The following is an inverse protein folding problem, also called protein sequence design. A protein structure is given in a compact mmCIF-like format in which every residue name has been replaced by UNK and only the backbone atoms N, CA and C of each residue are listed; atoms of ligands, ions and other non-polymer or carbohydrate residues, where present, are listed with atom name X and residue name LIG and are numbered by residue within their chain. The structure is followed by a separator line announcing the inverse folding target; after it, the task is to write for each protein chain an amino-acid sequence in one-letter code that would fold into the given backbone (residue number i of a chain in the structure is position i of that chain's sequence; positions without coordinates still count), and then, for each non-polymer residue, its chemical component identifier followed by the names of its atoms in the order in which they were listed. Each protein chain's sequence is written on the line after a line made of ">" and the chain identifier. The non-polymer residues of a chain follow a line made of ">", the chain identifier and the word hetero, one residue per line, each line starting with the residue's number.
data_IF_231127019187
#
_entry.id   IF_231127019187
#
_cell.length_a   1.000
_cell.length_b   1.000
_cell.length_c   1.000
_cell.angle_alpha   90.00
_cell.angle_beta   90.00
_cell.angle_gamma   90.00
#
_symmetry.space_group_name_H-M   'P 1'
#
loop_
_entity.id
_entity.type
_entity.pdbx_description
1 polymer ?
#
# COMPACT_ATOMS: atom_id res chain seq x y z
N UNK A 1 -12.67 -7.25 12.07
CA UNK A 1 -11.25 -6.74 11.59
C UNK A 1 -11.79 -5.77 10.44
N UNK A 2 -10.06 -5.05 9.69
CA UNK A 2 -10.88 -3.77 8.91
C UNK A 2 -10.92 -4.16 7.78
N UNK A 3 -10.26 -5.21 7.52
CA UNK A 3 -10.59 -5.93 6.22
C UNK A 3 -11.63 -6.25 5.57
N UNK A 4 -12.46 -7.16 6.62
CA UNK A 4 -14.27 -7.69 6.67
C UNK A 4 -14.90 -6.26 6.73
N UNK A 5 -14.47 -5.08 6.88
CA UNK A 5 -15.48 -3.72 7.18
C UNK A 5 -15.30 -3.18 5.97
N UNK A 6 -14.02 -3.44 5.15
CA UNK A 6 -13.79 -2.67 3.80
C UNK A 6 -14.53 -3.57 3.09
N UNK A 7 -14.69 -4.91 2.80
CA UNK A 7 -15.18 -5.43 1.95
C UNK A 7 -17.20 -5.05 2.34
N UNK A 8 -17.17 -5.25 3.30
CA UNK A 8 -18.73 -5.15 3.94
C UNK A 8 -18.80 -3.52 3.09
N UNK A 9 -18.33 -2.58 3.78
CA UNK A 9 -18.58 -0.84 2.62
C UNK A 9 -18.20 -1.22 1.62
N UNK A 10 -17.55 -1.95 0.67
CA UNK A 10 -17.56 -1.87 -0.71
C UNK A 10 -18.29 -2.80 -1.56
N UNK A 11 -19.15 -3.80 -0.70
CA UNK A 11 -19.69 -4.74 -0.96
C UNK A 11 -18.95 -5.96 -1.91
N UNK A 12 -17.76 -6.08 -1.16
CA UNK A 12 -16.92 -7.54 -2.21
C UNK A 12 -17.15 -8.29 -1.44
N UNK A 13 -17.19 -9.60 -2.32
CA UNK A 13 -17.00 -10.88 -1.99
C UNK A 13 -15.72 -11.68 -1.92
N UNK A 14 -14.93 -11.68 -0.49
CA UNK A 14 -13.50 -12.04 -0.28
C UNK A 14 -13.12 -13.27 -1.77
N UNK A 15 -12.29 -13.03 -2.48
CA UNK A 15 -11.49 -14.09 -3.04
C UNK A 15 -10.86 -14.85 -2.16
N UNK A 16 -10.74 -15.23 -0.78
CA UNK A 16 -10.03 -15.79 -0.35
C UNK A 16 -8.69 -16.52 -0.65
N UNK A 17 -7.99 -15.44 -1.47
CA UNK A 17 -6.69 -16.16 -2.53
C UNK A 17 -5.65 -16.94 -1.30
N UNK A 18 -4.97 -17.67 -1.61
CA UNK A 18 -3.79 -17.81 -1.04
C UNK A 18 -2.61 -17.15 -2.10
N UNK A 19 -1.69 -16.18 -1.45
CA UNK A 19 -0.41 -15.55 -2.18
C UNK A 19 0.89 -16.29 -2.27
N UNK A 20 1.75 -16.45 -2.59
CA UNK A 20 3.09 -16.64 -2.29
C UNK A 20 3.89 -15.70 -1.66
N UNK A 21 3.61 -15.00 -0.41
CA UNK A 21 4.33 -14.24 0.87
C UNK A 21 5.43 -14.85 0.98
N UNK A 22 5.60 -15.69 1.19
CA UNK A 22 7.19 -16.44 1.32
C UNK A 22 8.43 -15.93 0.31
N UNK A 23 7.62 -16.36 -1.14
CA UNK A 23 8.72 -15.68 -2.08
C UNK A 23 8.76 -13.80 -1.86
N UNK A 24 7.70 -13.27 -1.68
CA UNK A 24 7.83 -11.98 -1.81
C UNK A 24 8.59 -11.46 -0.75
N UNK A 25 8.33 -12.05 0.64
CA UNK A 25 9.45 -11.63 1.96
C UNK A 25 10.54 -12.16 1.82
N UNK A 26 11.08 -12.73 1.23
CA UNK A 26 12.59 -12.96 0.49
C UNK A 26 13.06 -12.01 -0.23
N UNK A 27 12.04 -11.73 -1.54
CA UNK A 27 12.54 -10.85 -2.67
C UNK A 27 13.14 -9.77 -1.68
N UNK A 28 12.09 -8.76 -0.69
CA UNK A 28 12.46 -7.91 -0.10
C UNK A 28 13.40 -7.87 1.28
N UNK A 29 13.92 -9.05 1.08
CA UNK A 29 14.71 -9.29 2.83
C UNK A 29 13.87 -8.97 3.77
N UNK A 30 12.25 -8.78 4.55
CA UNK A 30 11.96 -8.14 5.42
C UNK A 30 10.74 -9.28 5.23
N UNK A 31 9.51 -9.19 6.48
CA UNK A 31 8.17 -9.71 6.37
C UNK A 31 6.99 -8.53 6.17
N UNK A 32 6.07 -8.36 6.05
CA UNK A 32 4.75 -7.85 5.48
C UNK A 32 3.73 -7.60 6.28
N UNK A 33 3.32 -6.64 6.84
CA UNK A 33 2.25 -6.29 7.40
C UNK A 33 1.06 -7.52 7.29
N UNK A 34 0.84 -8.19 8.11
CA UNK A 34 -0.46 -9.03 7.99
C UNK A 34 -1.74 -8.75 7.50
N UNK A 35 -1.98 -7.61 8.04
CA UNK A 35 -3.04 -6.67 7.64
C UNK A 35 -3.45 -6.06 5.94
N UNK A 36 -2.39 -6.36 5.57
CA UNK A 36 -2.08 -6.02 4.30
C UNK A 36 -2.16 -7.38 3.58
N UNK A 37 -1.56 -8.59 3.90
CA UNK A 37 -1.52 -9.40 3.46
C UNK A 37 -2.83 -10.02 2.85
N UNK A 38 -3.42 -10.23 4.21
CA UNK A 38 -4.76 -10.44 4.03
C UNK A 38 -6.04 -9.29 3.54
N UNK A 39 -5.19 -8.30 3.17
CA UNK A 39 -6.14 -7.26 2.55
C UNK A 39 -5.85 -7.27 0.33
N UNK A 40 -4.67 -7.89 0.52
CA UNK A 40 -4.14 -8.57 -0.87
C UNK A 40 -4.82 -9.88 -0.91
N UNK A 41 -5.15 -10.77 -0.13
CA UNK A 41 -6.03 -12.22 -0.31
C UNK A 41 -7.61 -12.17 -0.77
N UNK A 42 -7.97 -11.20 -0.41
CA UNK A 42 -9.27 -10.53 0.05
C UNK A 42 -9.32 -10.23 -1.12
N UNK A 43 -9.21 -9.13 -1.49
CA UNK A 43 -9.45 -8.16 -2.95
C UNK A 43 -8.65 -8.61 -4.41
N UNK A 44 -7.87 -8.99 -3.90
CA UNK A 44 -6.66 -8.93 -4.77
C UNK A 44 -5.83 -7.71 -5.50
N UNK A 45 -5.69 -7.46 -7.07
CA UNK A 45 -5.24 -6.68 -7.75
C UNK A 45 -6.41 -6.13 -8.16
N UNK A 46 -6.45 -4.49 -7.88
CA UNK A 46 -7.67 -3.72 -7.97
C UNK A 46 -7.38 -2.20 -7.34
N UNK A 47 -8.65 -1.56 -7.69
CA UNK A 47 -8.60 -0.43 -7.11
C UNK A 47 -9.52 0.57 -5.96
N UNK A 48 -9.75 0.73 -5.66
CA UNK A 48 -10.33 1.33 -4.76
C UNK A 48 -11.29 2.68 -4.57
N UNK A 49 -12.60 2.74 -5.15
CA UNK A 49 -13.49 3.80 -5.63
C UNK A 49 -12.74 4.49 -6.81
N UNK A 50 -12.15 3.70 -7.82
CA UNK A 50 -11.38 4.83 -9.01
C UNK A 50 -10.43 5.66 -8.45
N UNK A 51 -9.90 5.63 -7.10
CA UNK A 51 -8.62 6.57 -6.72
C UNK A 51 -7.88 5.95 -5.88
N UNK A 52 -7.78 4.99 -5.09
CA UNK A 52 -6.41 4.03 -4.63
C UNK A 52 -6.03 2.68 -5.04
N UNK A 53 -5.21 2.46 -5.86
CA UNK A 53 -4.61 1.44 -6.29
C UNK A 53 -3.67 0.73 -5.12
N UNK A 54 -3.85 -0.43 -4.80
CA UNK A 54 -3.52 -1.22 -3.90
C UNK A 54 -2.18 -2.29 -4.83
N UNK A 55 -1.19 -2.13 -4.52
CA UNK A 55 -0.06 -3.00 -5.23
C UNK A 55 -0.28 -4.21 -4.65
N UNK A 56 -0.19 -5.81 -4.95
CA UNK A 56 -0.17 -7.02 -4.53
C UNK A 56 0.81 -7.79 -4.87
N UNK A 57 0.34 -9.06 -5.53
CA UNK A 57 1.40 -10.09 -6.17
C UNK A 57 0.35 -10.45 -7.57
N UNK A 58 0.77 -9.27 -8.62
CA UNK A 58 0.70 -9.56 -9.97
C UNK A 58 1.81 -10.51 -10.65
N UNK A 59 0.93 -11.55 -11.41
CA UNK A 59 2.06 -12.09 -12.61
C UNK A 59 2.45 -11.52 -13.93
N UNK A 60 1.06 -9.94 -13.77
CA UNK A 60 1.69 -8.86 -15.01
C UNK A 60 3.00 -8.25 -14.81
N UNK A 61 3.11 -7.91 -13.49
CA UNK A 61 4.07 -6.89 -13.18
C UNK A 61 3.12 -5.44 -12.94
N UNK A 62 2.82 -5.56 -13.44
CA UNK A 62 2.27 -3.94 -13.64
C UNK A 62 1.73 -3.85 -12.45
N UNK A 63 1.35 -4.19 -11.37
CA UNK A 63 1.05 -3.56 -9.51
C UNK A 63 1.21 -4.66 -8.90
N UNK A 64 2.92 -5.09 -9.49
CA UNK A 64 3.33 -6.16 -8.35
C UNK A 64 4.38 -4.87 -7.00
N UNK A 65 4.28 -5.28 -6.03
CA UNK A 65 4.36 -4.54 -5.03
C UNK A 65 6.33 -4.93 -4.98
N UNK A 66 6.66 -6.16 -5.30
CA UNK A 66 8.14 -6.62 -5.33
C UNK A 66 8.86 -5.84 -7.23
N UNK A 67 7.70 -5.56 -8.05
CA UNK A 67 8.36 -4.73 -9.01
C UNK A 67 8.46 -3.82 -8.94
N UNK A 68 7.80 -3.28 -8.54
CA UNK A 68 7.34 -1.70 -8.47
C UNK A 68 8.61 -1.14 -7.24
N UNK A 69 9.05 -1.59 -6.42
CA UNK A 69 9.99 -1.75 -5.32
C UNK A 69 10.92 -1.81 -6.07
N UNK A 70 11.68 -2.55 -6.52
CA UNK A 70 12.67 -2.78 -7.86
C UNK A 70 12.86 -1.44 -8.25
N UNK A 71 11.80 -1.65 -9.30
CA UNK A 71 11.92 -0.10 -9.93
C UNK A 71 12.19 1.20 -9.26
N UNK A 72 11.85 1.19 -8.61
CA UNK A 72 12.09 2.41 -7.42
C UNK A 72 13.51 2.30 -6.86
N UNK A 73 14.16 1.05 -6.47
CA UNK A 73 15.92 0.96 -6.39
C UNK A 73 16.37 1.34 -7.77
N UNK A 74 16.17 0.97 -8.48
CA UNK A 74 17.15 0.70 -9.80
C UNK A 74 16.86 2.54 -10.25
N UNK A 75 16.41 3.65 -10.10
CA UNK A 75 16.42 4.60 -10.28
C UNK A 75 16.56 5.51 -9.42
N UNK A 76 16.72 5.39 -8.06
CA UNK A 76 16.76 6.02 -7.07
C UNK A 76 18.77 5.71 -6.61
N UNK A 77 19.46 6.69 -5.53
CA UNK A 77 20.99 6.62 -5.63
C UNK A 77 20.87 5.78 -4.40
N UNK A 78 22.17 4.70 -4.89
CA UNK A 78 22.57 3.81 -4.14
C UNK A 78 23.02 4.48 -2.68
N UNK A 79 23.68 5.78 -2.43
CA UNK A 79 23.45 6.16 -1.03
C UNK A 79 22.59 7.86 -0.71
N UNK A 80 22.69 8.22 0.41
CA UNK A 80 21.42 9.38 0.24
C UNK A 80 20.50 9.63 0.00
N UNK A 81 19.29 10.27 0.36
CA UNK A 81 18.47 10.52 -0.03
C UNK A 81 17.64 10.32 -1.10
N UNK A 82 16.99 10.02 -2.02
CA UNK A 82 16.38 9.76 -2.98
C UNK A 82 15.67 11.64 -2.99
N UNK A 83 16.07 12.18 -4.19
CA UNK A 83 15.65 13.66 -4.70
C UNK A 83 14.19 13.57 -4.86
N UNK A 84 13.41 12.42 -4.72
CA UNK A 84 12.05 12.37 -5.33
C UNK A 84 11.26 11.92 -4.18
N UNK A 85 11.97 11.52 -3.11
CA UNK A 85 11.76 10.63 -1.50
C UNK A 85 12.29 11.90 -0.98
N UNK A 86 12.88 12.60 -0.99
CA UNK A 86 13.30 13.31 0.21
C UNK A 86 12.53 13.75 1.62
N UNK A 87 12.60 14.16 2.72
CA UNK A 87 13.73 13.23 3.15
C UNK A 87 14.05 12.10 3.14
N UNK A 88 12.89 10.95 3.04
CA UNK A 88 13.11 9.60 2.78
C UNK A 88 14.01 8.81 2.13
N UNK A 89 14.21 7.76 2.22
CA UNK A 89 15.18 6.70 1.10
C UNK A 89 13.95 5.61 0.73
N UNK A 90 14.12 4.72 0.00
CA UNK A 90 14.29 3.45 -0.80
C UNK A 90 14.38 2.59 0.13
N UNK A 91 13.62 1.53 0.85
CA UNK A 91 13.78 0.65 1.54
C UNK A 91 15.21 -0.12 0.97
N UNK A 92 16.19 -0.80 1.74
CA UNK A 92 16.96 -1.80 1.59
C UNK A 92 17.08 -2.69 2.70
N UNK A 93 17.39 -4.38 2.74
CA UNK A 93 17.55 -4.93 3.88
C UNK A 93 19.04 -4.72 4.20
N UNK A 94 18.77 -4.34 5.53
CA UNK A 94 19.47 -3.38 6.12
C UNK A 94 19.70 -2.40 6.40
N UNK A 95 18.71 -1.50 5.79
CA UNK A 95 18.33 -0.02 5.68
C UNK A 95 16.80 0.34 5.82
N UNK A 96 16.46 0.81 6.71
CA UNK A 96 15.33 1.60 6.91
C UNK A 96 14.73 2.43 5.89
N UNK A 97 14.06 1.94 5.38
CA UNK A 97 13.29 3.06 3.92
C UNK A 97 12.07 2.54 3.44
N UNK A 98 11.19 3.48 2.20
CA UNK A 98 9.99 3.42 2.03
C UNK A 98 9.55 2.14 1.27
N UNK A 99 8.88 1.34 1.09
CA UNK A 99 8.16 0.27 0.20
C UNK A 99 7.23 0.75 -0.08
N UNK A 100 6.75 1.04 -1.21
CA UNK A 100 5.59 1.50 -1.62
C UNK A 100 4.58 0.56 -1.51
N UNK A 101 3.14 0.25 -1.49
CA UNK A 101 1.76 -0.95 -1.29
C UNK A 101 0.64 -0.16 -1.95
N UNK A 102 0.98 1.30 -2.27
CA UNK A 102 -0.52 1.63 -3.40
C UNK A 102 -0.39 2.92 -3.95
N UNK A 103 -0.53 3.40 -5.05
CA UNK A 103 -1.10 4.56 -5.56
C UNK A 103 -2.17 4.80 -5.08
N UNK A 104 -2.40 6.55 -5.47
CA UNK A 104 -3.98 7.61 -6.02
C UNK A 104 -3.53 7.75 -7.38
N UNK A 105 -4.54 8.58 -7.77
CA UNK A 105 -4.16 8.80 -9.17
C UNK A 105 -3.48 10.60 -9.29
N UNK A 106 -3.82 10.78 -8.04
CA UNK A 106 -3.02 12.35 -8.02
C UNK A 106 -2.14 12.54 -7.62
N UNK A 107 -1.22 11.46 -8.28
CA UNK A 107 0.10 11.38 -7.96
C UNK A 107 1.03 11.19 -6.28
N UNK A 108 -0.78 10.62 -5.48
CA UNK A 108 0.28 10.05 -4.01
C UNK A 108 0.51 8.84 -4.15
N UNK A 109 1.14 8.70 -3.40
CA UNK A 109 1.92 7.49 -3.42
C UNK A 109 1.88 6.79 -1.77
N UNK A 110 1.84 5.60 -1.22
CA UNK A 110 1.62 5.15 0.44
C UNK A 110 2.49 4.53 0.13
N UNK A 111 3.58 4.43 1.35
CA UNK A 111 4.78 3.74 1.62
C UNK A 111 4.28 3.14 2.75
N UNK A 112 4.99 2.16 3.61
CA UNK A 112 5.71 2.03 4.55
C UNK A 112 6.74 2.18 5.22
N UNK A 113 7.13 2.89 5.89
CA UNK A 113 8.22 3.13 6.62
C UNK A 113 8.90 2.16 7.10
N UNK A 114 9.55 1.01 6.34
CA UNK A 114 10.25 -0.25 6.65
C UNK A 114 11.40 -0.47 6.83
N UNK A 115 11.47 -1.39 8.07
CA UNK A 115 12.88 -1.58 9.04
C UNK A 115 13.11 -3.04 9.28
N UNK A 116 13.83 -4.03 8.57
CA UNK A 116 14.22 -5.45 9.07
C UNK A 116 13.73 -5.51 10.21
N UNK A 117 14.88 -5.18 10.91
CA UNK A 117 14.62 -5.06 12.71
C UNK A 117 13.41 -4.79 13.22
N UNK A 118 12.38 -4.43 12.83
CA UNK A 118 11.39 -3.83 13.33
C UNK A 118 10.03 -4.55 12.92
N UNK A 119 8.95 -5.14 13.92
CA UNK A 119 8.04 -6.04 13.30
C UNK A 119 6.94 -4.85 12.57
N UNK A 120 6.82 -6.11 10.95
CA UNK A 120 6.25 -5.01 9.97
C UNK A 120 4.33 -4.43 10.81
N UNK A 121 4.29 -4.36 11.84
CA UNK A 121 2.65 -4.47 11.98
C UNK A 121 2.95 -3.00 12.86
N UNK A 122 4.43 -2.67 13.12
CA UNK A 122 4.36 -1.16 13.78
C UNK A 122 5.29 -0.07 12.91
N UNK A 123 5.07 -0.61 11.50
CA UNK A 123 5.56 0.30 10.73
C UNK A 123 4.47 1.43 10.34
N UNK A 124 5.14 2.95 10.26
CA UNK A 124 4.28 3.42 9.97
C UNK A 124 4.08 3.91 8.25
N UNK A 125 2.47 4.52 8.39
CA UNK A 125 2.47 4.42 7.31
C UNK A 125 2.63 6.21 6.73
N UNK A 126 3.71 6.02 5.62
CA UNK A 126 4.22 7.56 5.04
C UNK A 126 3.25 7.68 3.69
N UNK A 127 2.97 9.43 3.54
CA UNK A 127 2.50 9.37 2.33
C UNK A 127 2.56 10.67 1.62
N UNK A 128 2.59 11.21 0.80
CA UNK A 128 2.62 12.28 -0.09
C UNK A 128 1.82 12.36 -1.33
N UNK A 129 0.96 13.35 -1.38
CA UNK A 129 0.43 14.09 -2.38
C UNK A 129 0.98 15.26 -2.53
N UNK A 130 1.68 15.29 -4.44
CA UNK A 130 2.56 16.25 -4.94
C UNK A 130 0.62 17.20 -5.34
N UNK A 131 1.51 18.52 -4.50
CA UNK A 131 2.65 19.40 -4.35
C UNK A 131 2.49 19.14 -2.91
N UNK A 132 2.14 18.23 -1.67
CA UNK A 132 1.59 18.28 -0.83
C UNK A 132 2.83 17.92 0.48
N UNK A 133 3.03 17.76 1.94
CA UNK A 133 4.08 17.69 2.32
C UNK A 133 3.68 16.21 3.01
N UNK A 134 4.67 15.73 3.16
CA UNK A 134 4.73 14.42 3.86
C UNK A 134 4.17 14.17 5.00
N UNK A 135 3.45 13.45 5.08
CA UNK A 135 2.62 13.10 6.07
C UNK A 135 2.95 11.72 6.94
N UNK A 136 3.05 11.51 8.28
CA UNK A 136 3.83 9.97 8.60
C UNK A 136 2.32 9.85 10.00
N UNK A 137 1.45 8.19 9.90
CA UNK A 137 0.67 7.98 10.37
C UNK A 137 1.11 6.62 11.08
N UNK A 138 0.45 6.55 12.16
CA UNK A 138 0.78 5.25 12.81
C UNK A 138 -0.92 4.15 12.62
N UNK A 139 -0.75 3.76 12.05
CA UNK A 139 -1.86 2.84 12.22
C UNK A 139 -1.55 1.44 11.11
N UNK A 140 -2.02 0.38 11.10
CA UNK A 140 -2.69 -0.76 10.54
C UNK A 140 -2.36 -0.25 8.85
N UNK A 141 -2.40 -0.97 7.84
CA UNK A 141 -2.56 -0.71 6.07
C UNK A 141 -4.26 -0.67 6.23
N UNK A 142 -4.57 -1.56 6.86
CA UNK A 142 -6.12 -1.92 6.33
C UNK A 142 -6.98 -0.36 7.12
N UNK A 143 -6.64 -0.33 8.42
CA UNK A 143 -7.06 0.73 8.63
C UNK A 143 -7.47 2.22 8.66
N UNK A 144 -5.70 2.39 7.78
CA UNK A 144 -5.78 3.34 6.67
C UNK A 144 -6.57 3.31 5.38
N UNK A 145 -6.51 2.25 5.37
CA UNK A 145 -7.59 1.97 3.69
C UNK A 145 -8.84 2.35 3.87
N UNK A 146 -9.61 1.81 4.92
CA UNK A 146 -11.04 1.48 5.87
C UNK A 146 -11.37 3.16 5.91
N UNK A 147 -10.21 3.82 6.47
CA UNK A 147 -10.74 5.56 6.93
C UNK A 147 -10.25 6.63 5.80
N UNK A 148 -9.40 6.31 4.91
CA UNK A 148 -9.79 6.96 3.21
C UNK A 148 -11.19 6.49 2.68
N UNK A 149 -11.68 5.65 2.26
CA UNK A 149 -12.96 5.36 1.95
C UNK A 149 -14.42 5.53 2.93
N UNK A 150 -13.87 5.66 4.17
CA UNK A 150 -15.37 6.12 4.93
C UNK A 150 -15.36 7.07 5.91
N UNK A 151 -14.35 6.99 6.63
CA UNK A 151 -14.23 8.01 7.42
C UNK A 151 -14.06 9.80 6.64
N UNK A 152 -15.28 10.82 6.54
CA UNK A 152 -15.14 12.25 6.06
C UNK A 152 -14.27 12.69 6.64
N UNK A 153 -14.13 13.03 8.17
CA UNK A 153 -13.00 13.91 8.61
C UNK A 153 -11.56 13.35 8.96
N UNK A 154 -11.27 12.16 8.17
CA UNK A 154 -9.74 11.63 8.16
C UNK A 154 -9.17 12.65 7.37
N UNK A 155 -8.98 13.86 7.21
CA UNK A 155 -8.10 14.49 6.45
C UNK A 155 -6.64 14.64 6.71
N UNK A 156 -5.77 14.48 5.65
CA UNK A 156 -5.99 15.29 4.42
C UNK A 156 -6.16 13.85 3.19
N UNK A 157 -6.65 13.05 4.01
CA UNK A 157 -6.66 11.43 2.96
C UNK A 157 -7.91 10.82 2.50
N UNK A 158 -9.18 11.74 2.99
CA UNK A 158 -10.33 11.10 3.38
C UNK A 158 -10.89 11.22 1.59
N UNK A 159 -11.48 10.33 0.97
CA UNK A 159 -12.77 10.56 0.04
C UNK A 159 -13.64 10.24 -0.25
N UNK A 160 -14.22 9.83 1.31
CA UNK A 160 -15.27 9.53 1.61
C UNK A 160 -17.24 10.82 1.75
N UNK A 161 -15.93 12.06 1.67
CA UNK A 161 -16.78 13.55 0.76
C UNK A 161 -17.08 13.08 -0.45
N UNK A 162 -16.12 12.99 -1.13
CA UNK A 162 -16.66 12.93 -3.34
C UNK A 162 -16.91 11.37 -3.48
N UNK A 163 -16.76 10.42 -2.63
CA UNK A 163 -17.07 9.22 -3.13
C UNK A 163 -18.04 8.28 -1.85
N UNK A 164 -19.41 9.02 -1.67
CA UNK A 164 -19.72 8.50 -0.18
C UNK A 164 -20.55 6.84 -0.31
N UNK A 165 -20.04 6.36 -1.46
CA UNK A 165 -20.51 4.77 -1.24
C UNK A 165 -18.85 4.01 -2.21
N UNK A 166 -18.27 3.77 -1.56
CA UNK A 166 -16.93 2.95 -1.74
C UNK A 166 -17.02 1.81 -2.58
N UNK A 167 -16.49 1.60 -3.68
CA UNK A 167 -16.29 0.20 -4.41
C UNK A 167 -15.11 -0.53 -4.38
N UNK A 168 -15.08 -1.24 -5.08
CA UNK A 168 -14.01 -1.84 -5.30
C UNK A 168 -13.96 -2.53 -7.02
N UNK A 169 -13.02 -2.48 -7.34
CA UNK A 169 -12.74 -2.89 -8.90
C UNK A 169 -11.96 -3.74 -9.18
N UNK A 170 -11.55 -5.04 -9.27
CA UNK A 170 -10.59 -5.53 -9.71
C UNK A 170 -9.83 -5.27 -10.95
N UNK A 171 -8.86 -5.65 -11.41
CA UNK A 171 -7.67 -5.32 -12.54
C UNK A 171 -7.88 -6.42 -12.90
N UNK A 172 -7.50 -6.82 -13.87
CA UNK A 172 -7.20 -8.54 -14.23
C UNK A 172 -8.41 -9.50 -14.25
N UNK A 173 -7.54 -10.79 -14.34
CA UNK A 173 -8.47 -11.44 -14.06
C UNK A 173 -8.69 -12.58 -12.86
N UNK A 174 -10.03 -12.60 -12.33
CA UNK A 174 -10.38 -12.29 -10.94
C UNK A 174 -9.73 -14.04 -10.44
N UNK A 175 -8.82 -15.17 -11.57
CA UNK A 175 -8.54 -16.22 -11.24
C UNK A 175 -7.30 -16.45 -10.78
#
# INVERSE_FOLDING_TARGET
>A
MWVERIAEATNWEPLRRELPWNSVEEDLGTGLPEDYKKLAETFGTGEFSEFMRVLGVDPTRRFDLTHIWRSVLDTGPEEGPDPVLEPYRVYRPGRRGLIPWAFAERECGYFWLASADEDPATWPIVTRGNPYPWHEVNMSTSEFVHRVLTDPEFEPFSIARLMPTPDFHPIGPLR
#
